data_IF_017419977609
#
_entry.id   IF_017419977609
#
_cell.length_a   1.000
_cell.length_b   1.000
_cell.length_c   1.000
_cell.angle_alpha   90.00
_cell.angle_beta   90.00
_cell.angle_gamma   90.00
#
_symmetry.space_group_name_H-M   'P 1'
#
loop_
_entity.id
_entity.type
_entity.pdbx_description
1 polymer ?
#
# COMPACT_ATOMS: atom_id res chain seq x y z
N UNK A 1 18.24 -26.81 11.76
CA UNK A 1 17.54 -27.00 10.39
C UNK A 1 16.47 -26.35 10.20
N UNK A 2 15.47 -25.95 10.55
CA UNK A 2 14.47 -25.13 10.57
C UNK A 2 15.13 -23.74 10.67
N UNK A 3 15.74 -23.21 11.66
CA UNK A 3 16.05 -21.77 11.59
C UNK A 3 16.93 -21.53 10.37
N UNK A 4 17.63 -22.18 10.30
CA UNK A 4 18.64 -22.06 8.90
C UNK A 4 17.60 -21.68 7.72
N UNK A 5 16.70 -22.67 7.34
CA UNK A 5 15.75 -22.77 6.00
C UNK A 5 14.67 -20.95 6.40
N UNK A 6 14.50 -20.85 7.57
CA UNK A 6 13.76 -19.47 7.56
C UNK A 6 15.08 -18.55 7.13
N UNK A 7 16.46 -18.79 8.13
CA UNK A 7 17.09 -17.47 7.35
C UNK A 7 17.69 -17.59 6.00
N UNK A 8 17.71 -18.78 5.13
CA UNK A 8 17.83 -18.37 3.25
C UNK A 8 16.42 -18.30 3.01
N UNK A 9 15.63 -18.54 3.54
CA UNK A 9 14.51 -17.58 2.71
C UNK A 9 14.09 -16.21 2.93
N UNK A 10 14.55 -16.23 4.14
CA UNK A 10 14.97 -14.20 4.02
C UNK A 10 15.70 -13.82 3.44
N UNK A 11 16.86 -14.55 3.03
CA UNK A 11 18.33 -13.57 1.98
C UNK A 11 17.66 -14.21 0.85
N UNK A 12 16.43 -14.79 0.28
CA UNK A 12 15.98 -15.05 -1.00
C UNK A 12 15.45 -14.02 -1.12
N UNK A 13 15.03 -13.69 -0.12
CA UNK A 13 13.85 -12.26 -0.29
C UNK A 13 14.35 -11.27 -0.73
N UNK A 14 15.83 -11.08 -0.30
CA UNK A 14 15.97 -9.47 -0.08
C UNK A 14 16.57 -9.43 -1.69
N UNK A 15 17.06 -10.56 -2.57
CA UNK A 15 16.48 -10.90 -4.13
C UNK A 15 16.24 -9.84 -5.27
N UNK A 16 14.73 -9.50 -4.42
CA UNK A 16 13.54 -8.72 -5.03
C UNK A 16 14.27 -7.63 -5.22
N UNK A 17 15.09 -6.70 -4.83
CA UNK A 17 15.84 -5.63 -4.92
C UNK A 17 16.25 -5.05 -6.22
N UNK A 18 15.03 -4.82 -7.06
CA UNK A 18 15.28 -4.42 -8.62
C UNK A 18 15.13 -2.60 -8.58
N UNK A 19 15.47 -2.16 -9.78
CA UNK A 19 15.55 -0.73 -10.19
C UNK A 19 13.81 -0.48 -10.65
N UNK A 20 12.85 -0.92 -10.24
CA UNK A 20 11.11 -1.38 -10.85
C UNK A 20 10.70 -1.64 -9.34
N UNK A 21 11.11 -1.73 -8.49
CA UNK A 21 10.07 -2.18 -7.14
C UNK A 21 9.28 -0.68 -6.24
N UNK A 22 8.19 -0.97 -5.93
CA UNK A 22 6.83 -0.37 -5.48
C UNK A 22 7.32 -0.22 -3.80
N UNK A 23 8.49 -0.99 -3.32
CA UNK A 23 9.10 -0.85 -2.15
C UNK A 23 9.83 -0.41 -1.76
N UNK A 24 10.86 1.12 -3.22
CA UNK A 24 11.57 1.45 -3.21
C UNK A 24 11.24 2.65 -3.68
N UNK A 25 10.45 3.73 -2.95
CA UNK A 25 9.86 5.17 -3.49
C UNK A 25 11.37 6.63 -3.63
N UNK A 26 11.23 6.86 -4.55
CA UNK A 26 12.33 7.76 -5.33
C UNK A 26 11.97 9.26 -5.42
N UNK A 27 10.70 9.70 -4.68
CA UNK A 27 9.98 10.70 -4.85
C UNK A 27 9.41 11.23 -3.15
N UNK A 28 8.74 12.25 -3.16
CA UNK A 28 7.58 12.72 -2.02
C UNK A 28 6.54 11.50 -1.61
N UNK A 29 5.78 12.04 -3.24
CA UNK A 29 4.33 11.34 -3.30
C UNK A 29 4.18 9.54 -3.18
N UNK A 30 5.78 9.55 -3.46
CA UNK A 30 5.93 7.44 -3.71
C UNK A 30 6.15 7.29 -2.19
N UNK A 31 6.77 8.26 -1.20
CA UNK A 31 7.19 8.09 0.07
C UNK A 31 5.81 8.26 1.01
N UNK A 32 4.71 8.96 0.81
CA UNK A 32 3.71 8.96 1.17
C UNK A 32 2.56 7.47 1.09
N UNK A 33 2.40 7.24 0.12
CA UNK A 33 2.30 6.03 -0.74
C UNK A 33 2.64 4.64 0.09
N UNK A 34 4.36 4.53 0.13
CA UNK A 34 4.89 3.90 1.51
C UNK A 34 3.89 3.51 2.50
N UNK A 35 4.38 5.03 3.55
CA UNK A 35 3.54 5.19 4.41
C UNK A 35 2.33 4.36 4.42
N UNK A 36 1.60 4.58 3.60
CA UNK A 36 0.06 3.87 3.54
C UNK A 36 -0.41 2.69 3.76
N UNK A 37 1.07 2.45 2.68
CA UNK A 37 0.99 0.79 2.33
C UNK A 37 1.41 -0.02 3.79
N UNK A 38 2.22 0.66 4.67
CA UNK A 38 2.38 -0.24 5.72
C UNK A 38 1.62 -0.14 6.58
N UNK A 39 0.74 0.92 6.52
CA UNK A 39 -0.68 1.00 7.49
C UNK A 39 -1.66 0.54 7.29
N UNK A 40 -2.04 0.43 6.02
CA UNK A 40 -2.77 -0.83 5.37
C UNK A 40 -2.51 -2.32 5.56
N UNK A 41 -1.68 -2.82 5.85
CA UNK A 41 -0.62 -3.57 5.69
C UNK A 41 -0.60 -4.45 7.16
N UNK A 42 -0.25 -3.31 7.84
CA UNK A 42 -0.48 -3.72 9.36
C UNK A 42 -2.27 -4.00 10.19
N UNK A 43 -2.68 -2.79 8.94
CA UNK A 43 -4.49 -3.06 10.05
C UNK A 43 -4.89 -4.58 9.65
N UNK A 44 -4.43 -5.34 7.67
CA UNK A 44 -4.51 -6.41 7.97
C UNK A 44 -3.80 -7.70 8.38
N UNK A 45 -2.84 -7.42 8.65
CA UNK A 45 -2.15 -8.13 9.85
C UNK A 45 -3.12 -8.24 11.31
N UNK A 46 -2.80 -7.63 11.55
CA UNK A 46 -3.96 -7.78 13.09
C UNK A 46 -5.45 -7.85 12.84
N UNK A 47 -6.35 -7.86 12.21
CA UNK A 47 -7.51 -8.57 11.72
C UNK A 47 -6.87 -9.76 11.35
N UNK A 48 -5.84 -10.02 10.70
CA UNK A 48 -5.94 -11.22 10.40
C UNK A 48 -5.41 -12.52 11.73
N UNK A 49 -4.29 -11.97 12.83
CA UNK A 49 -4.08 -12.31 13.75
C UNK A 49 -5.38 -12.52 14.71
N UNK A 50 -5.92 -11.63 14.67
CA UNK A 50 -7.17 -11.75 15.78
C UNK A 50 -8.09 -12.46 15.03
N UNK A 51 -8.27 -12.63 13.95
CA UNK A 51 -9.60 -13.72 13.63
C UNK A 51 -8.99 -15.16 13.80
N UNK A 52 -7.77 -15.60 13.41
CA UNK A 52 -7.10 -16.34 13.67
C UNK A 52 -7.15 -16.92 15.04
N UNK A 53 -6.79 -16.33 15.84
CA UNK A 53 -6.43 -16.47 17.51
C UNK A 53 -8.05 -16.65 17.72
N UNK A 54 -9.30 -16.42 17.61
CA UNK A 54 -10.19 -16.60 17.37
C UNK A 54 -10.68 -17.74 17.27
N UNK A 55 -10.30 -18.05 15.91
CA UNK A 55 -10.66 -19.46 15.41
C UNK A 55 -10.21 -20.39 15.89
N UNK A 56 -8.43 -20.40 16.69
CA UNK A 56 -7.61 -21.35 17.11
C UNK A 56 -8.39 -21.49 18.49
N UNK A 57 -9.09 -20.46 19.08
CA UNK A 57 -9.34 -20.25 20.92
C UNK A 57 -10.49 -21.42 20.90
N UNK A 58 -11.71 -20.76 19.74
CA UNK A 58 -13.20 -21.84 19.97
C UNK A 58 -12.83 -23.15 19.29
N UNK A 59 -11.97 -23.33 18.15
CA UNK A 59 -12.00 -24.48 17.71
C UNK A 59 -10.82 -25.43 18.32
N UNK A 60 -9.78 -25.19 19.18
CA UNK A 60 -8.94 -25.95 19.68
C UNK A 60 -8.45 -26.09 21.02
N UNK A 61 -8.80 -25.17 21.72
CA UNK A 61 -8.39 -24.67 23.23
C UNK A 61 -9.59 -24.66 23.83
N UNK A 62 -10.98 -24.14 23.47
CA UNK A 62 -12.35 -24.55 23.97
C UNK A 62 -13.28 -25.01 23.61
N UNK A 63 -13.15 -25.84 22.81
CA UNK A 63 -13.95 -26.40 22.24
C UNK A 63 -15.42 -27.10 22.71
N UNK A 64 -15.73 -25.61 23.29
CA UNK A 64 -17.70 -26.52 24.11
C UNK A 64 -18.49 -25.68 23.59
N UNK A 65 -19.94 -26.18 23.76
CA UNK A 65 -20.98 -25.51 22.69
C UNK A 65 -21.12 -24.20 23.55
N UNK A 66 -21.26 -22.97 22.98
CA UNK A 66 -21.14 -21.68 22.85
C UNK A 66 -22.54 -21.59 22.91
N UNK A 67 -22.97 -20.87 24.14
CA UNK A 67 -24.45 -20.15 24.30
C UNK A 67 -24.59 -19.35 22.94
N UNK A 68 -25.96 -19.53 22.44
CA UNK A 68 -26.37 -19.01 21.42
C UNK A 68 -25.98 -16.80 21.16
N UNK A 69 -26.48 -16.64 22.33
CA UNK A 69 -26.58 -15.44 22.51
C UNK A 69 -25.01 -14.77 22.10
N UNK A 70 -23.86 -15.75 22.89
CA UNK A 70 -22.37 -15.42 23.16
C UNK A 70 -22.02 -15.54 21.51
N UNK A 71 -22.35 -16.38 20.56
CA UNK A 71 -21.71 -17.03 19.12
C UNK A 71 -22.71 -15.70 18.24
N UNK A 72 -23.86 -14.89 18.58
CA UNK A 72 -24.22 -13.97 17.75
C UNK A 72 -23.41 -12.57 18.56
N UNK A 73 -22.68 -12.37 19.57
CA UNK A 73 -22.57 -11.18 20.16
C UNK A 73 -21.05 -11.52 18.98
N UNK A 74 -20.27 -12.58 19.30
CA UNK A 74 -19.14 -12.79 18.32
C UNK A 74 -19.25 -12.49 17.01
N UNK A 75 -20.15 -12.52 16.37
CA UNK A 75 -20.43 -12.52 15.04
C UNK A 75 -20.39 -10.74 14.84
N UNK A 76 -21.29 -10.17 15.81
CA UNK A 76 -21.92 -9.19 15.21
C UNK A 76 -20.93 -7.86 15.82
N UNK A 77 -20.39 -8.34 17.13
CA UNK A 77 -18.88 -7.78 17.43
C UNK A 77 -17.87 -7.86 16.94
N UNK A 78 -17.04 -9.11 16.53
CA UNK A 78 -16.03 -9.16 15.94
C UNK A 78 -16.06 -9.78 14.07
N UNK A 79 -17.03 -9.72 13.79
CA UNK A 79 -17.46 -9.87 12.17
C UNK A 79 -18.37 -8.48 11.54
N UNK A 80 -18.85 -7.73 12.79
CA UNK A 80 -19.52 -6.74 11.66
C UNK A 80 -18.89 -5.39 12.60
N UNK A 81 -19.01 -5.21 13.27
CA UNK A 81 -18.66 -3.93 14.30
C UNK A 81 -17.17 -3.42 13.85
N UNK A 82 -16.54 -4.46 14.19
CA UNK A 82 -14.93 -3.98 14.31
C UNK A 82 -14.28 -4.12 13.45
N UNK A 83 -14.80 -5.16 11.89
CA UNK A 83 -14.25 -4.50 10.68
C UNK A 83 -15.38 -3.00 10.28
N UNK A 84 -16.06 -2.69 10.35
CA UNK A 84 -16.71 -1.10 10.19
C UNK A 84 -15.97 0.00 10.70
N UNK A 85 -15.43 -0.42 12.24
CA UNK A 85 -14.93 0.74 12.58
C UNK A 85 -13.11 0.52 12.05
N UNK A 86 -12.68 -0.27 11.86
CA UNK A 86 -11.64 -0.86 11.20
C UNK A 86 -11.21 -0.06 9.93
N UNK A 87 -12.16 -0.59 8.89
CA UNK A 87 -12.52 0.26 7.38
C UNK A 87 -12.25 1.94 7.50
N UNK A 88 -13.59 1.82 8.42
CA UNK A 88 -14.09 3.65 8.62
C UNK A 88 -12.74 4.08 8.87
N UNK A 89 -11.88 3.89 9.98
CA UNK A 89 -10.92 4.66 10.38
C UNK A 89 -9.62 4.58 9.40
N UNK A 90 -9.77 3.17 8.69
CA UNK A 90 -8.24 3.17 7.71
C UNK A 90 -8.47 3.94 6.34
N UNK A 91 -10.00 4.50 5.84
CA UNK A 91 -10.54 5.29 5.10
C UNK A 91 -10.83 6.92 5.13
N UNK A 92 -10.91 7.14 6.52
CA UNK A 92 -10.67 8.58 7.16
C UNK A 92 -9.19 8.75 6.99
N UNK A 93 -8.59 7.99 7.30
CA UNK A 93 -6.49 7.94 7.17
C UNK A 93 -6.07 8.21 6.21
N UNK A 94 -7.13 7.79 5.01
CA UNK A 94 -6.28 7.69 3.63
C UNK A 94 -6.83 8.93 2.97
N UNK A 95 -7.98 9.15 2.85
CA UNK A 95 -8.64 10.26 2.40
C UNK A 95 -8.06 11.68 2.18
N UNK A 96 -7.15 11.91 3.04
CA UNK A 96 -6.63 13.60 2.89
C UNK A 96 -5.33 13.24 2.37
N UNK A 97 -4.59 12.18 1.63
CA UNK A 97 -3.97 12.03 0.81
C UNK A 97 -4.23 11.78 -0.45
N UNK A 98 -5.67 12.06 -0.95
CA UNK A 98 -6.20 11.84 -2.08
C UNK A 98 -6.36 13.54 -2.41
N UNK A 99 -6.03 15.05 -1.42
CA UNK A 99 -5.98 15.48 -2.23
C UNK A 99 -4.81 15.99 -3.47
N UNK A 100 -4.75 16.96 -4.28
CA UNK A 100 -4.39 17.05 -5.59
C UNK A 100 -3.15 17.78 -4.68
N UNK A 101 -1.70 16.99 -4.67
CA UNK A 101 -0.72 17.47 -4.34
C UNK A 101 0.11 18.86 -5.55
N UNK A 102 -0.87 19.51 -5.73
CA UNK A 102 -0.40 20.68 -7.00
C UNK A 102 -1.24 21.78 -6.78
N UNK A 103 -0.12 22.42 -5.60
CA UNK A 103 0.29 24.01 -6.14
C UNK A 103 1.12 24.06 -7.36
N UNK A 104 0.92 24.68 -8.13
CA UNK A 104 1.63 24.96 -9.26
C UNK A 104 2.31 25.59 -8.96
N UNK A 105 4.02 25.05 -8.35
CA UNK A 105 5.10 25.61 -8.35
C UNK A 105 5.85 26.23 -9.90
N UNK A 106 6.29 27.25 -10.31
CA UNK A 106 6.91 27.89 -11.23
C UNK A 106 8.09 26.29 -12.06
N UNK A 107 8.22 24.97 -11.87
CA UNK A 107 8.90 24.69 -12.15
C UNK A 107 9.24 24.08 -13.16
N UNK A 108 9.78 22.89 -13.78
CA UNK A 108 9.88 22.43 -15.25
C UNK A 108 8.67 21.90 -15.57
N UNK A 109 8.21 22.99 -17.05
CA UNK A 109 7.03 21.85 -17.25
C UNK A 109 7.34 20.64 -18.29
N UNK A 110 7.07 19.88 -17.82
CA UNK A 110 6.94 19.02 -19.23
C UNK A 110 5.62 18.17 -19.45
N UNK A 111 5.58 18.25 -20.93
CA UNK A 111 3.76 17.44 -21.40
C UNK A 111 4.01 15.86 -21.87
N UNK A 112 3.85 15.16 -21.53
CA UNK A 112 3.64 13.73 -21.56
C UNK A 112 2.42 13.33 -22.63
N UNK A 113 2.89 12.77 -23.95
CA UNK A 113 2.15 12.57 -24.89
C UNK A 113 2.41 11.06 -25.08
N UNK A 114 1.28 10.28 -25.02
CA UNK A 114 0.83 8.79 -25.16
C UNK A 114 0.96 8.74 -26.68
N UNK A 115 2.13 7.84 -27.46
CA UNK A 115 1.69 7.55 -28.84
C UNK A 115 1.71 6.27 -28.95
N UNK A 116 1.43 5.21 -30.08
CA UNK A 116 1.42 4.16 -30.18
C UNK A 116 2.87 3.37 -30.11
N UNK A 117 2.96 2.53 -28.85
CA UNK A 117 4.53 1.75 -28.78
C UNK A 117 5.42 3.24 -28.18
N UNK A 118 5.28 4.34 -27.82
CA UNK A 118 6.44 5.10 -27.50
C UNK A 118 5.61 6.39 -26.53
N UNK A 119 6.54 6.90 -26.06
CA UNK A 119 6.24 8.53 -25.25
C UNK A 119 6.91 9.14 -25.93
N UNK A 120 6.25 10.19 -26.36
CA UNK A 120 6.93 11.68 -26.41
C UNK A 120 6.81 12.35 -25.50
N UNK A 121 8.49 12.82 -24.94
CA UNK A 121 8.00 13.67 -23.68
C UNK A 121 8.54 15.22 -24.43
N UNK A 122 7.73 16.54 -24.58
CA UNK A 122 8.43 17.83 -24.45
C UNK A 122 8.82 18.65 -23.54
N UNK A 123 10.03 19.40 -23.49
CA UNK A 123 10.44 19.90 -22.10
C UNK A 123 10.08 21.27 -22.89
N UNK A 124 9.07 22.01 -21.73
CA UNK A 124 8.94 24.00 -22.16
C UNK A 124 9.43 24.68 -21.27
N UNK A 125 11.04 25.11 -22.16
CA UNK A 125 11.60 25.97 -22.06
C UNK A 125 11.04 27.30 -21.27
N UNK A 126 11.42 28.16 -20.79
CA UNK A 126 11.60 29.62 -20.18
C UNK A 126 11.00 30.81 -21.38
N UNK A 127 11.64 30.43 -22.47
CA UNK A 127 11.18 31.49 -23.73
C UNK A 127 10.17 30.75 -24.45
N UNK A 128 9.66 29.59 -24.01
CA UNK A 128 8.40 29.06 -24.51
C UNK A 128 8.46 27.80 -25.78
N UNK A 129 10.14 28.18 -26.17
CA UNK A 129 10.55 27.08 -27.17
C UNK A 129 10.49 25.43 -26.05
N UNK A 130 10.19 24.58 -27.36
CA UNK A 130 10.39 23.16 -26.73
C UNK A 130 11.70 22.41 -27.05
N UNK A 131 11.88 21.22 -26.60
CA UNK A 131 12.97 20.16 -26.84
C UNK A 131 12.12 18.95 -26.65
N UNK A 132 11.91 18.02 -27.58
CA UNK A 132 11.44 16.79 -27.62
C UNK A 132 12.23 15.87 -27.20
N UNK A 133 11.80 14.93 -26.55
CA UNK A 133 12.87 14.15 -26.23
C UNK A 133 11.69 12.19 -26.72
N UNK A 134 12.36 11.21 -26.64
CA UNK A 134 11.42 9.68 -26.99
C UNK A 134 11.92 8.95 -26.08
N UNK A 135 11.25 8.32 -25.28
CA UNK A 135 11.01 7.82 -24.22
C UNK A 135 12.20 7.66 -23.08
N UNK A 136 12.51 8.27 -22.96
CA UNK A 136 13.67 9.21 -21.60
C UNK A 136 12.81 10.55 -21.05
N UNK A 137 12.27 9.92 -20.14
CA UNK A 137 11.67 11.50 -18.76
C UNK A 137 13.39 11.63 -17.87
N UNK A 138 14.10 12.82 -18.00
CA UNK A 138 15.26 13.45 -17.90
C UNK A 138 14.89 14.63 -16.43
N UNK A 139 15.12 14.54 -14.98
CA UNK A 139 14.36 15.27 -14.38
C UNK A 139 15.83 15.44 -13.84
N UNK A 140 15.75 16.19 -13.11
CA UNK A 140 16.97 17.10 -12.10
C UNK A 140 17.18 16.38 -10.58
#
# INVERSE_FOLDING_TARGET
MRLMLICLSFLALSACEGRQSVMSPAGRDAQDVLSLIWVMFGGAVLLWLLLAAIFVYVTRVEPREMPRRWGEMLIVGGGVIFPVILLGALLTYSLPMMKPQREADPGLKVHITAEQWWWRVDYELPDGSRVTSANELRLP
#
